data_IF_418876753524
#
_entry.id   IF_418876753524
#
_cell.length_a   1.000
_cell.length_b   1.000
_cell.length_c   1.000
_cell.angle_alpha   90.00
_cell.angle_beta   90.00
_cell.angle_gamma   90.00
#
_symmetry.space_group_name_H-M   'P 1'
#
loop_
_entity.id
_entity.type
_entity.pdbx_description
1 polymer ?
#
# COMPACT_ATOMS: atom_id res chain seq x y z
N UNK A 1 17.07 10.61 -26.33
CA UNK A 1 17.37 9.20 -26.18
C UNK A 1 16.70 9.47 -25.09
N UNK A 2 15.51 8.93 -24.43
CA UNK A 2 15.21 8.42 -23.34
C UNK A 2 15.87 7.35 -22.61
N UNK A 3 16.79 7.70 -21.55
CA UNK A 3 17.55 6.63 -20.81
C UNK A 3 16.52 5.65 -19.89
N UNK A 4 16.44 4.31 -20.31
CA UNK A 4 15.93 3.54 -19.90
C UNK A 4 16.45 3.23 -18.55
N UNK A 5 15.47 3.67 -17.31
CA UNK A 5 16.11 3.45 -15.91
C UNK A 5 17.15 1.71 -15.57
N UNK A 6 17.72 2.00 -14.88
CA UNK A 6 18.67 0.35 -14.90
C UNK A 6 17.41 -0.67 -14.60
N UNK A 7 16.44 0.25 -13.65
CA UNK A 7 15.13 -1.44 -13.23
C UNK A 7 14.46 -1.41 -14.16
N UNK A 8 14.35 -0.60 -15.15
CA UNK A 8 13.61 -0.99 -16.05
C UNK A 8 14.27 -1.95 -17.35
N UNK A 9 15.39 -2.16 -17.55
CA UNK A 9 16.39 -2.64 -18.59
C UNK A 9 16.60 -4.39 -17.75
N UNK A 10 16.85 -4.27 -16.11
CA UNK A 10 17.21 -5.78 -15.69
C UNK A 10 15.54 -6.12 -15.52
N UNK A 11 13.92 -5.59 -15.03
CA UNK A 11 13.06 -6.22 -15.33
C UNK A 11 12.77 -6.58 -17.11
N UNK A 12 13.19 -5.65 -18.14
CA UNK A 12 12.72 -6.01 -19.61
C UNK A 12 14.33 -7.84 -19.50
N UNK A 13 15.07 -7.56 -18.79
CA UNK A 13 15.89 -9.00 -18.61
C UNK A 13 15.62 -9.78 -18.40
N UNK A 14 15.09 -9.64 -17.28
CA UNK A 14 14.27 -11.00 -16.81
C UNK A 14 12.89 -11.82 -17.21
N UNK A 15 12.57 -10.91 -17.99
CA UNK A 15 11.98 -11.55 -18.68
C UNK A 15 12.04 -12.18 -19.78
N UNK A 16 12.85 -11.63 -20.71
CA UNK A 16 13.95 -12.10 -22.17
C UNK A 16 14.48 -13.62 -21.73
N UNK A 17 15.31 -13.30 -20.30
CA UNK A 17 15.86 -14.78 -19.94
C UNK A 17 15.18 -15.62 -19.66
N UNK A 18 14.02 -15.37 -19.25
CA UNK A 18 12.67 -16.18 -18.55
C UNK A 18 12.19 -16.90 -19.79
N UNK A 19 12.12 -16.42 -20.60
CA UNK A 19 11.59 -16.40 -22.48
C UNK A 19 12.94 -17.99 -22.69
N UNK A 20 14.43 -16.77 -22.88
CA UNK A 20 15.60 -18.11 -23.14
C UNK A 20 15.45 -19.35 -23.03
N UNK A 21 15.16 -19.32 -21.48
CA UNK A 21 15.36 -20.82 -20.46
C UNK A 21 14.47 -21.48 -20.73
N UNK A 22 12.62 -21.04 -21.18
CA UNK A 22 11.86 -22.18 -21.95
C UNK A 22 12.48 -22.41 -23.29
N UNK A 23 12.49 -21.65 -24.35
CA UNK A 23 13.35 -22.16 -25.44
C UNK A 23 14.51 -22.94 -25.17
N UNK A 24 15.96 -22.93 -24.08
CA UNK A 24 15.99 -23.77 -24.11
C UNK A 24 15.90 -25.26 -23.83
N UNK A 25 15.13 -25.05 -22.82
CA UNK A 25 13.98 -26.45 -22.21
C UNK A 25 13.19 -27.09 -23.24
N UNK A 26 13.21 -26.57 -24.67
CA UNK A 26 12.65 -26.92 -26.04
C UNK A 26 13.56 -27.49 -27.37
N UNK A 27 14.64 -26.61 -26.89
CA UNK A 27 16.10 -27.10 -27.84
C UNK A 27 16.92 -26.45 -27.25
N UNK A 28 18.32 -27.44 -26.55
CA UNK A 28 19.33 -26.80 -25.65
C UNK A 28 20.23 -26.39 -26.63
N UNK A 29 20.23 -25.40 -27.96
CA UNK A 29 21.18 -25.46 -28.77
C UNK A 29 20.57 -23.77 -29.11
N UNK A 30 19.62 -23.45 -28.30
CA UNK A 30 19.07 -22.07 -27.54
C UNK A 30 20.22 -21.56 -26.29
N UNK A 31 20.89 -20.12 -26.77
CA UNK A 31 21.92 -19.91 -25.54
C UNK A 31 20.79 -19.13 -24.21
N UNK A 32 21.06 -19.42 -22.95
CA UNK A 32 20.51 -19.00 -22.23
C UNK A 32 21.29 -17.40 -21.24
N UNK A 33 21.37 -16.40 -21.34
CA UNK A 33 21.91 -15.22 -20.75
C UNK A 33 22.17 -15.03 -19.50
N UNK A 34 23.40 -15.11 -18.90
CA UNK A 34 23.86 -15.48 -17.50
C UNK A 34 23.15 -14.32 -16.81
N UNK A 35 22.84 -14.92 -15.53
CA UNK A 35 21.84 -14.16 -14.59
C UNK A 35 22.43 -13.00 -14.02
N UNK A 36 23.60 -12.96 -14.28
CA UNK A 36 24.91 -11.63 -13.48
C UNK A 36 25.16 -10.58 -14.38
N UNK A 37 24.56 -10.36 -15.89
CA UNK A 37 24.67 -9.59 -16.53
C UNK A 37 24.23 -8.10 -16.06
N UNK A 38 23.31 -7.80 -15.51
CA UNK A 38 22.95 -6.72 -14.21
C UNK A 38 23.72 -7.36 -13.00
N UNK A 39 24.63 -7.76 -12.90
CA UNK A 39 25.39 -7.64 -11.71
C UNK A 39 24.56 -8.32 -10.48
N UNK A 40 24.65 -8.75 -9.41
CA UNK A 40 24.56 -9.68 -8.06
C UNK A 40 23.89 -9.04 -7.33
N UNK A 41 23.83 -7.48 -7.32
CA UNK A 41 23.38 -6.13 -6.43
C UNK A 41 21.92 -6.08 -6.06
N UNK A 42 21.47 -6.47 -5.15
CA UNK A 42 20.42 -6.39 -4.02
C UNK A 42 19.91 -4.71 -4.38
N UNK A 43 18.65 -4.62 -5.40
CA UNK A 43 18.00 -3.18 -5.42
C UNK A 43 18.09 -2.73 -3.65
N UNK A 44 18.42 -1.57 -3.24
CA UNK A 44 18.28 -0.61 -2.29
C UNK A 44 16.68 -0.57 -2.25
N UNK A 45 15.71 -0.84 -1.24
CA UNK A 45 14.54 -0.48 -1.06
C UNK A 45 14.29 0.85 -0.36
N UNK A 46 14.05 1.99 -1.37
CA UNK A 46 14.04 3.25 -1.16
C UNK A 46 12.94 3.53 0.51
N UNK A 47 13.40 4.19 1.42
CA UNK A 47 13.02 4.19 2.87
C UNK A 47 11.11 4.64 2.63
N UNK A 48 10.49 4.16 2.96
CA UNK A 48 9.31 4.50 3.16
C UNK A 48 8.74 5.82 3.46
N UNK A 49 8.11 6.67 2.18
CA UNK A 49 7.37 7.73 2.70
C UNK A 49 6.30 7.82 3.99
N UNK A 50 6.63 8.45 4.81
CA UNK A 50 5.55 8.11 5.83
C UNK A 50 4.73 9.70 5.86
N UNK A 51 3.70 9.43 5.16
CA UNK A 51 2.36 10.66 5.34
C UNK A 51 1.97 10.65 6.69
N UNK A 52 1.81 12.14 7.58
CA UNK A 52 1.19 12.78 8.13
C UNK A 52 0.03 12.59 7.96
N UNK A 53 -1.20 12.32 9.69
CA UNK A 53 -2.43 12.42 9.26
C UNK A 53 -2.89 13.69 9.00
N UNK A 54 -2.49 14.92 8.71
CA UNK A 54 -2.69 15.62 8.54
C UNK A 54 -2.72 15.80 7.22
N UNK A 55 -1.78 15.21 6.58
CA UNK A 55 -1.58 15.36 4.98
C UNK A 55 -2.73 14.48 4.44
N UNK A 56 -2.84 13.61 4.83
CA UNK A 56 -4.38 12.39 4.43
C UNK A 56 -5.50 12.98 4.71
N UNK A 57 -5.70 13.68 5.90
CA UNK A 57 -6.90 14.36 6.32
C UNK A 57 -6.83 15.95 4.63
N UNK A 58 -5.96 16.11 4.30
CA UNK A 58 -5.80 17.55 3.11
C UNK A 58 -6.36 16.50 2.04
N UNK A 59 -5.77 15.34 1.48
CA UNK A 59 -5.95 14.58 0.29
C UNK A 59 -6.80 14.43 0.32
N UNK A 60 -8.06 13.77 1.74
CA UNK A 60 -9.51 13.39 1.41
C UNK A 60 -10.27 14.23 1.21
N UNK A 61 -9.86 15.30 1.75
CA UNK A 61 -10.41 16.53 1.60
C UNK A 61 -10.30 17.31 0.25
N UNK A 62 -9.40 17.24 -0.25
CA UNK A 62 -9.21 17.69 -1.57
C UNK A 62 -9.80 17.12 -3.09
N UNK A 63 -9.63 15.57 -2.67
CA UNK A 63 -10.64 14.85 -3.36
C UNK A 63 -12.14 15.11 -3.78
N UNK A 64 -12.28 15.91 -2.76
CA UNK A 64 -14.04 16.01 -2.77
C UNK A 64 -14.52 17.37 -3.81
N UNK A 65 -13.47 18.25 -4.02
CA UNK A 65 -13.29 19.55 -4.85
C UNK A 65 -12.90 18.67 -6.06
N UNK A 66 -12.70 17.60 -6.36
CA UNK A 66 -12.56 16.88 -7.97
C UNK A 66 -13.70 17.16 -8.63
N UNK A 67 -13.44 17.65 -10.38
CA UNK A 67 -14.73 17.40 -11.08
C UNK A 67 -14.86 15.99 -11.63
N UNK A 68 -16.23 15.75 -12.09
CA UNK A 68 -17.19 16.48 -11.68
C UNK A 68 -17.98 16.88 -10.38
N UNK A 69 -18.09 18.17 -9.76
CA UNK A 69 -18.56 18.27 -8.80
C UNK A 69 -19.66 17.92 -8.31
N UNK A 70 -20.15 17.54 -6.96
CA UNK A 70 -21.81 16.80 -6.93
C UNK A 70 -22.06 15.04 -7.30
N UNK A 71 -20.85 14.85 -8.36
CA UNK A 71 -21.15 13.43 -8.90
C UNK A 71 -20.35 12.46 -7.77
N UNK A 72 -20.74 11.10 -7.66
CA UNK A 72 -20.55 9.98 -6.88
C UNK A 72 -18.67 10.06 -7.41
N UNK A 73 -17.41 10.39 -7.84
CA UNK A 73 -16.22 10.15 -8.90
C UNK A 73 -15.67 10.89 -7.21
N UNK A 74 -15.67 11.73 -6.99
CA UNK A 74 -15.12 12.61 -5.79
C UNK A 74 -15.50 12.33 -4.52
N UNK A 75 -16.68 11.99 -3.93
CA UNK A 75 -16.54 11.18 -2.98
C UNK A 75 -16.10 9.58 -2.84
N UNK A 76 -16.43 8.68 -4.10
CA UNK A 76 -15.46 7.83 -3.91
C UNK A 76 -14.04 8.10 -3.74
N UNK A 77 -13.31 8.63 -4.45
CA UNK A 77 -11.45 8.79 -4.32
C UNK A 77 -11.53 9.24 -2.77
N UNK A 78 -12.51 10.32 -2.69
CA UNK A 78 -12.41 10.49 -0.40
C UNK A 78 -12.00 9.59 0.40
N UNK A 79 -13.45 8.33 0.55
CA UNK A 79 -13.50 7.31 1.00
C UNK A 79 -12.55 6.29 0.70
N UNK A 80 -12.28 6.14 -0.62
CA UNK A 80 -11.19 4.81 -0.76
C UNK A 80 -9.78 5.55 -0.54
N UNK A 81 -9.21 6.91 -0.37
CA UNK A 81 -8.53 6.87 0.03
C UNK A 81 -8.04 6.76 1.78
N UNK A 82 -9.38 7.36 2.60
CA UNK A 82 -9.21 6.82 3.77
C UNK A 82 -9.49 5.73 4.45
N UNK A 83 -9.67 4.58 3.70
CA UNK A 83 -10.09 3.27 4.07
C UNK A 83 -8.50 2.78 3.73
N UNK A 84 -7.76 3.36 2.20
CA UNK A 84 -6.20 2.52 2.39
C UNK A 84 -5.59 3.12 3.24
N UNK A 85 -6.13 4.63 4.23
CA UNK A 85 -5.37 4.98 4.91
C UNK A 85 -5.29 4.03 6.61
N UNK A 86 -6.60 3.76 6.41
CA UNK A 86 -6.88 3.35 8.04
C UNK A 86 -6.82 1.88 7.93
N UNK A 87 -6.80 1.09 6.61
CA UNK A 87 -6.38 -0.60 6.61
C UNK A 87 -4.97 -0.54 6.05
N UNK A 88 -4.58 0.41 5.62
CA UNK A 88 -3.11 -0.48 4.43
C UNK A 88 -3.55 -1.50 3.45
N UNK A 89 -5.14 -1.92 3.16
CA UNK A 89 -5.39 -2.56 2.15
C UNK A 89 -4.39 -1.84 0.48
N UNK A 90 -4.07 -2.91 -0.40
CA UNK A 90 -3.83 -2.75 -1.35
C UNK A 90 -4.51 -2.14 -2.24
N UNK A 91 -4.33 -1.02 -3.23
CA UNK A 91 -5.58 -0.50 -4.22
C UNK A 91 -6.26 -1.44 -5.14
N UNK A 92 -5.57 -2.31 -5.26
CA UNK A 92 -5.94 -3.20 -6.18
C UNK A 92 -7.29 -4.42 -5.32
N UNK A 93 -6.84 -4.67 -3.75
CA UNK A 93 -7.78 -5.52 -3.05
C UNK A 93 -8.78 -4.29 -2.51
N UNK A 94 -8.58 -2.83 -2.44
CA UNK A 94 -9.69 -1.73 -1.60
C UNK A 94 -10.88 -1.71 -3.77
N UNK A 95 -10.00 -1.93 -4.76
CA UNK A 95 -10.90 -1.70 -5.63
C UNK A 95 -11.87 -3.05 -6.31
N UNK A 96 -11.37 -4.06 -5.55
CA UNK A 96 -12.18 -5.40 -5.72
C UNK A 96 -13.19 -5.49 -4.97
N UNK A 97 -13.43 -4.84 -3.91
CA UNK A 97 -14.13 -5.05 -2.84
C UNK A 97 -15.47 -4.60 -3.22
N UNK A 98 -16.98 -5.51 -2.82
CA UNK A 98 -18.15 -5.71 -3.66
C UNK A 98 -18.54 -4.83 -2.26
N UNK A 99 -20.02 -4.50 -2.14
CA UNK A 99 -20.55 -4.11 -0.88
C UNK A 99 -21.52 -5.05 -0.02
N UNK A 100 -21.41 -6.61 -0.87
CA UNK A 100 -21.21 -8.01 -0.09
C UNK A 100 -20.20 -7.87 0.58
N UNK A 101 -19.19 -7.54 0.39
CA UNK A 101 -17.86 -7.60 1.19
C UNK A 101 -17.95 -7.11 3.00
N UNK A 102 -18.73 -5.68 2.83
CA UNK A 102 -19.14 -5.12 4.05
C UNK A 102 -19.69 -6.04 5.19
N UNK A 103 -19.28 -6.59 6.06
CA UNK A 103 -20.09 -7.57 6.69
C UNK A 103 -19.74 -6.87 8.60
N UNK A 104 -20.69 -7.45 9.33
CA UNK A 104 -20.64 -7.32 10.85
C UNK A 104 -19.44 -6.91 11.58
N UNK A 105 -18.56 -7.47 11.25
CA UNK A 105 -17.43 -8.05 11.37
C UNK A 105 -16.11 -7.30 10.84
N UNK A 106 -16.55 -6.27 9.87
CA UNK A 106 -15.35 -6.09 8.82
C UNK A 106 -15.86 -5.93 7.42
N UNK A 107 -14.63 -5.92 6.65
CA UNK A 107 -14.29 -6.10 5.76
C UNK A 107 -13.93 -7.44 5.09
N UNK A 108 -14.59 -8.41 3.99
CA UNK A 108 -13.90 -9.52 3.55
C UNK A 108 -12.94 -9.27 2.46
N UNK A 109 -12.08 -9.83 2.15
CA UNK A 109 -11.25 -9.11 0.99
C UNK A 109 -10.93 -10.74 0.43
N UNK A 110 -11.23 -11.18 -0.63
CA UNK A 110 -11.74 -12.11 -1.39
C UNK A 110 -10.45 -12.67 -2.35
N UNK A 111 -9.48 -11.91 -2.94
CA UNK A 111 -8.76 -11.91 -3.56
C UNK A 111 -7.82 -11.55 -3.70
N UNK A 112 -6.91 -12.05 -2.11
CA UNK A 112 -5.84 -12.07 -1.94
C UNK A 112 -4.70 -12.89 -2.81
N UNK A 113 -3.56 -12.58 -2.62
CA UNK A 113 -2.02 -13.16 -2.75
C UNK A 113 -2.75 -14.97 -3.16
N UNK A 114 -2.60 -15.54 -4.13
CA UNK A 114 -2.89 -17.26 -3.91
C UNK A 114 -4.51 -17.41 -3.58
N UNK A 115 -5.27 -16.73 -3.95
CA UNK A 115 -6.84 -16.77 -3.81
C UNK A 115 -7.51 -16.83 -2.35
N UNK A 116 -6.66 -16.72 -1.11
CA UNK A 116 -6.75 -16.46 -0.08
C UNK A 116 -7.63 -15.48 0.54
N UNK A 117 -8.23 -15.41 1.53
CA UNK A 117 -9.60 -14.59 1.67
C UNK A 117 -8.92 -14.44 3.40
N UNK A 118 -9.42 -12.87 3.56
CA UNK A 118 -9.29 -12.64 4.79
C UNK A 118 -9.99 -11.76 5.20
N UNK A 119 -10.23 -11.80 6.40
CA UNK A 119 -11.10 -10.28 7.42
C UNK A 119 -10.23 -9.26 8.05
N UNK A 120 -10.60 -8.19 7.47
CA UNK A 120 -9.71 -7.28 8.01
C UNK A 120 -11.54 -6.45 9.06
N UNK A 121 -10.35 -6.36 10.29
CA UNK A 121 -11.70 -5.77 11.04
C UNK A 121 -11.85 -4.32 11.13
N UNK A 122 -12.49 -3.40 11.43
CA UNK A 122 -12.91 -2.30 11.00
C UNK A 122 -13.35 -1.70 12.24
N UNK A 123 -12.39 -0.50 12.65
CA UNK A 123 -12.72 0.17 13.77
C UNK A 123 -14.76 0.71 13.88
N UNK A 124 -14.79 1.08 14.46
CA UNK A 124 -16.79 1.68 14.55
C UNK A 124 -16.68 3.20 13.56
N UNK A 125 -15.69 3.77 13.70
CA UNK A 125 -15.29 5.68 12.67
C UNK A 125 -15.43 5.14 11.18
N UNK A 126 -14.61 3.90 11.01
CA UNK A 126 -14.29 3.57 9.63
C UNK A 126 -15.57 2.76 8.88
N UNK A 127 -16.22 2.00 9.27
CA UNK A 127 -17.41 1.48 9.31
C UNK A 127 -18.25 2.70 9.51
N UNK A 128 -18.80 3.33 9.72
CA UNK A 128 -19.83 4.52 9.92
C UNK A 128 -19.47 5.23 8.67
N UNK A 129 -18.32 5.66 8.52
CA UNK A 129 -17.35 6.20 6.91
C UNK A 129 -18.11 5.42 5.95
N UNK A 130 -17.58 4.46 5.46
CA UNK A 130 -18.44 3.25 4.52
C UNK A 130 -19.57 3.29 4.41
N UNK A 131 -20.47 3.25 5.32
CA UNK A 131 -21.86 3.50 5.51
C UNK A 131 -22.63 5.07 4.99
N UNK A 132 -21.48 6.15 5.34
CA UNK A 132 -22.31 7.50 4.75
C UNK A 132 -21.38 7.39 3.45
N UNK A 133 -20.73 6.74 2.68
CA UNK A 133 -20.34 6.16 1.48
C UNK A 133 -21.74 5.92 0.96
N UNK A 134 -21.76 4.57 1.13
CA UNK A 134 -22.92 4.05 0.44
C UNK A 134 -24.30 4.86 0.43
N UNK A 135 -24.28 5.44 1.62
CA UNK A 135 -25.74 6.15 1.61
C UNK A 135 -25.31 6.90 0.73
N UNK A 136 -24.58 7.77 0.45
CA UNK A 136 -24.29 9.04 -0.51
C UNK A 136 -24.13 8.52 -2.23
N UNK A 137 -24.04 7.09 -2.13
CA UNK A 137 -24.28 6.33 -3.50
C UNK A 137 -25.28 6.26 -4.03
N UNK A 138 -25.77 5.68 -2.80
CA UNK A 138 -27.46 5.21 -3.02
C UNK A 138 -28.29 6.87 -3.63
N UNK A 139 -28.32 8.15 -2.74
CA UNK A 139 -28.48 9.23 -2.88
C UNK A 139 -27.94 9.65 -4.36
N UNK A 140 -27.14 9.50 -4.72
CA UNK A 140 -26.80 10.16 -6.13
C UNK A 140 -27.07 8.58 -7.30
N UNK A 141 -27.49 7.71 -7.28
CA UNK A 141 -27.94 6.49 -7.85
C UNK A 141 -27.22 6.08 -8.83
N UNK A 142 -26.33 5.76 -7.96
CA UNK A 142 -24.45 4.56 -8.18
C UNK A 142 -25.22 3.17 -8.22
N UNK A 143 -25.28 2.81 -9.32
CA UNK A 143 -25.64 0.97 -9.27
C UNK A 143 -25.01 0.36 -9.37
N UNK A 144 -25.08 -1.70 -9.51
CA UNK A 144 -24.03 -2.27 -9.54
C UNK A 144 -23.27 -2.44 -8.33
N UNK A 145 -22.49 -3.86 -8.06
CA UNK A 145 -22.22 -4.49 -6.45
C UNK A 145 -20.68 -3.32 -6.10
N UNK A 146 -19.76 -2.95 -7.12
CA UNK A 146 -18.52 -2.48 -6.85
C UNK A 146 -18.48 -1.54 -5.52
N UNK A 147 -18.11 -2.05 -4.52
CA UNK A 147 -18.25 -1.27 -3.06
C UNK A 147 -17.49 0.81 -4.13
N UNK A 148 -16.76 0.94 -4.34
CA UNK A 148 -16.17 2.21 -5.20
C UNK A 148 -16.59 2.29 -6.82
N UNK A 149 -17.30 3.26 -6.58
CA UNK A 149 -17.82 2.92 -8.73
C UNK A 149 -17.43 5.05 -8.85
N UNK A 150 -17.62 4.97 -10.16
CA UNK A 150 -16.89 6.21 -10.78
C UNK A 150 -18.74 6.56 -11.18
N UNK A 151 -18.25 7.83 -12.18
CA UNK A 151 -19.70 7.98 -12.94
C UNK A 151 -20.38 6.96 -14.08
N UNK A 152 -19.37 6.40 -14.11
CA UNK A 152 -19.99 5.04 -15.30
C UNK A 152 -20.28 3.43 -14.56
N UNK A 153 -20.71 3.56 -13.20
CA UNK A 153 -21.32 2.60 -12.43
C UNK A 153 -19.85 0.99 -12.20
N UNK A 154 -18.95 1.53 -12.44
CA UNK A 154 -17.52 0.70 -12.10
C UNK A 154 -16.33 1.35 -10.98
N UNK A 155 -15.90 0.63 -10.54
CA UNK A 155 -14.54 0.80 -9.89
C UNK A 155 -13.84 1.24 -10.55
N UNK A 156 -12.57 2.37 -10.23
CA UNK A 156 -11.85 3.25 -10.99
C UNK A 156 -10.60 2.15 -11.25
N UNK A 157 -10.30 2.43 -12.53
CA UNK A 157 -9.19 1.41 -12.46
C UNK A 157 -7.87 1.94 -11.51
N UNK A 158 -7.27 1.03 -11.17
CA UNK A 158 -5.94 1.21 -10.47
C UNK A 158 -5.01 2.53 -10.68
N UNK A 159 -4.77 2.52 -12.14
CA UNK A 159 -3.59 3.50 -12.23
C UNK A 159 -4.33 5.10 -12.37
N UNK A 160 -5.95 4.79 -12.16
CA UNK A 160 -6.23 6.57 -12.67
C UNK A 160 -6.39 6.59 -10.51
N UNK A 161 -6.79 5.56 -9.98
CA UNK A 161 -6.92 6.29 -8.71
C UNK A 161 -5.48 6.76 -8.31
N UNK A 162 -4.46 5.87 -8.81
CA UNK A 162 -2.38 6.45 -8.84
C UNK A 162 -2.49 7.98 -9.16
N UNK A 163 -3.11 7.99 -10.20
CA UNK A 163 -3.02 9.53 -11.32
C UNK A 163 -3.68 10.55 -9.98
N UNK A 164 -4.66 10.34 -9.73
CA UNK A 164 -5.68 11.35 -9.07
C UNK A 164 -4.57 11.66 -7.79
N UNK A 165 -4.58 10.39 -6.82
CA UNK A 165 -3.66 10.98 -5.51
C UNK A 165 -2.55 11.58 -6.06
N UNK A 166 -1.77 11.36 -7.15
CA UNK A 166 -0.37 11.92 -7.16
C UNK A 166 -0.87 13.28 -7.64
N UNK A 167 -1.80 13.75 -8.40
CA UNK A 167 -2.26 15.05 -8.71
C UNK A 167 -2.65 15.69 -7.52
N UNK A 168 -3.76 14.58 -6.68
CA UNK A 168 -3.74 15.73 -5.34
C UNK A 168 -2.53 16.52 -4.54
N UNK A 169 -1.57 15.14 -4.11
CA UNK A 169 -0.80 15.41 -3.64
C UNK A 169 0.40 16.79 -4.07
N UNK A 170 0.16 16.92 -5.35
CA UNK A 170 0.92 18.05 -6.11
C UNK A 170 0.36 19.24 -5.79
N UNK A 171 -0.45 19.93 -6.18
CA UNK A 171 -1.79 20.48 -5.59
C UNK A 171 -1.54 21.15 -4.39
N UNK A 172 -1.49 20.20 -3.41
CA UNK A 172 -1.28 20.42 -1.94
C UNK A 172 -0.02 20.19 -1.42
N UNK A 173 1.27 20.83 -2.70
CA UNK A 173 2.24 20.63 -2.31
C UNK A 173 3.32 19.79 -1.98
N UNK A 174 2.65 18.49 -1.59
CA UNK A 174 3.33 17.61 -0.86
C UNK A 174 4.21 16.83 -1.64
N UNK A 175 4.38 16.35 -3.11
CA UNK A 175 5.19 16.07 -4.21
C UNK A 175 5.49 17.57 -5.36
N UNK A 176 6.70 17.27 -5.96
CA UNK A 176 7.12 17.92 -6.45
C UNK A 176 6.45 17.59 -8.49
N UNK A 177 6.99 18.29 -8.83
CA UNK A 177 6.88 18.28 -10.48
C UNK A 177 6.76 16.88 -10.88
N UNK A 178 6.50 16.62 -12.10
CA UNK A 178 6.90 15.27 -13.13
C UNK A 178 8.21 15.21 -13.26
N UNK A 179 8.44 13.54 -12.61
CA UNK A 179 9.68 12.92 -12.82
C UNK A 179 10.29 13.27 -11.57
N UNK A 180 10.29 13.87 -10.28
CA UNK A 180 10.39 13.85 -8.91
C UNK A 180 9.84 12.87 -8.44
N UNK A 181 10.95 11.97 -7.21
CA UNK A 181 10.50 11.22 -5.91
C UNK A 181 9.11 12.19 -5.15
N UNK A 182 8.20 11.60 -4.26
CA UNK A 182 7.70 12.07 -3.31
C UNK A 182 6.63 10.71 -3.45
N UNK A 183 5.77 11.61 -2.52
CA UNK A 183 4.47 10.63 -2.21
C UNK A 183 3.28 10.29 -3.16
N UNK A 184 3.15 8.49 -2.60
CA UNK A 184 2.74 7.73 -3.94
C UNK A 184 1.39 7.65 -3.09
N UNK A 185 0.64 7.05 -3.45
CA UNK A 185 -0.63 6.06 -2.96
C UNK A 185 -0.31 5.10 -1.98
N UNK A 186 0.92 4.27 -2.53
CA UNK A 186 0.96 3.16 -1.90
C UNK A 186 1.78 3.25 -0.49
N UNK A 187 2.03 4.53 -0.30
CA UNK A 187 2.45 5.08 1.02
C UNK A 187 1.61 4.92 2.22
N UNK A 188 0.02 4.97 1.76
CA UNK A 188 -0.75 4.97 2.81
C UNK A 188 -0.81 3.31 3.44
N UNK A 189 -0.47 2.37 2.57
CA UNK A 189 0.03 1.03 3.75
C UNK A 189 1.20 1.39 4.18
N UNK A 190 2.07 1.78 3.61
CA UNK A 190 3.70 2.38 4.12
C UNK A 190 3.46 3.02 5.73
N UNK A 191 2.96 4.01 5.30
CA UNK A 191 2.52 4.88 6.70
C UNK A 191 1.30 3.78 7.80
N UNK A 192 0.47 3.14 7.55
CA UNK A 192 -0.40 2.24 8.09
C UNK A 192 0.68 1.16 8.79
N UNK A 193 1.13 0.40 8.10
CA UNK A 193 2.35 -0.49 8.52
C UNK A 193 3.31 0.04 9.64
N UNK A 194 3.96 1.04 9.40
CA UNK A 194 4.73 1.77 10.38
C UNK A 194 4.01 2.30 11.66
N UNK A 195 2.73 3.25 11.40
CA UNK A 195 2.10 3.40 12.51
C UNK A 195 1.52 2.47 13.50
N UNK A 196 1.12 1.11 12.74
CA UNK A 196 1.06 0.15 13.14
C UNK A 196 2.07 -0.94 14.10
N UNK A 197 3.19 -0.77 14.28
CA UNK A 197 4.60 -1.16 14.15
C UNK A 197 4.64 0.28 15.88
N UNK A 198 4.57 1.07 15.63
CA UNK A 198 5.06 2.43 16.32
C UNK A 198 4.16 2.13 17.50
N UNK A 199 2.35 1.67 17.42
CA UNK A 199 1.67 1.08 18.10
C UNK A 199 1.71 0.38 19.41
N UNK A 200 2.94 -1.01 19.02
CA UNK A 200 2.84 -1.94 19.57
C UNK A 200 3.81 -1.43 21.36
N UNK A 201 3.52 -2.31 22.10
CA UNK A 201 4.66 -2.37 23.40
C UNK A 201 6.26 -2.44 22.94
N UNK A 202 7.32 -2.08 23.36
CA UNK A 202 8.67 -2.69 22.73
C UNK A 202 9.06 -3.84 23.50
N UNK A 203 8.35 -4.53 23.93
CA UNK A 203 8.74 -5.66 24.37
C UNK A 203 8.77 -6.52 23.64
N UNK A 204 10.10 -7.47 23.16
CA UNK A 204 10.42 -8.13 22.23
C UNK A 204 9.32 -9.46 22.12
N UNK A 205 8.56 -10.07 22.68
CA UNK A 205 7.82 -11.02 22.10
C UNK A 205 6.32 -10.26 21.67
N UNK A 206 5.94 -9.44 22.43
CA UNK A 206 5.11 -8.74 22.06
C UNK A 206 5.17 -7.64 20.48
N UNK A 207 6.34 -7.50 20.12
CA UNK A 207 6.99 -7.04 18.66
C UNK A 207 6.50 -8.18 17.66
N UNK A 208 7.42 -9.12 18.31
CA UNK A 208 7.50 -10.23 17.83
C UNK A 208 5.79 -10.78 16.85
N UNK A 209 5.37 -11.34 18.22
CA UNK A 209 3.52 -11.38 17.67
C UNK A 209 2.41 -10.44 16.75
N UNK A 210 3.19 -8.68 17.05
CA UNK A 210 2.29 -7.90 16.40
C UNK A 210 2.40 -8.02 14.80
N UNK A 211 4.20 -8.51 14.56
CA UNK A 211 4.90 -8.52 13.43
C UNK A 211 4.12 -9.68 12.50
N UNK A 212 4.22 -11.00 13.13
CA UNK A 212 3.06 -11.85 12.91
C UNK A 212 1.78 -11.54 12.43
N UNK A 213 1.18 -11.12 13.15
CA UNK A 213 -0.62 -10.53 13.22
C UNK A 213 -0.65 -9.33 12.08
N UNK A 214 0.60 -8.10 12.01
CA UNK A 214 0.59 -7.54 10.70
C UNK A 214 0.65 -7.96 9.51
N UNK A 215 1.47 -9.19 9.45
CA UNK A 215 2.10 -10.05 8.04
C UNK A 215 1.19 -10.48 7.67
N UNK A 216 0.34 -11.19 8.31
CA UNK A 216 -1.06 -11.81 8.26
C UNK A 216 -1.84 -10.92 7.67
N UNK A 217 -2.63 -9.52 8.49
CA UNK A 217 -3.64 -8.86 8.05
C UNK A 217 -3.48 -8.29 6.90
N UNK A 218 -1.65 -7.65 6.64
CA UNK A 218 -1.61 -7.14 5.30
C UNK A 218 -1.76 -8.12 4.52
N UNK A 219 -1.26 -9.27 4.00
CA UNK A 219 -1.75 -10.14 3.46
C UNK A 219 -0.07 -10.47 2.52
N UNK A 220 0.76 -10.71 3.32
CA UNK A 220 2.06 -10.83 2.98
C UNK A 220 2.17 -12.13 2.63
N UNK A 221 2.77 -12.10 1.86
CA UNK A 221 3.79 -14.18 1.66
C UNK A 221 4.39 -14.41 2.20
N UNK A 222 5.63 -13.48 2.66
CA UNK A 222 6.67 -13.46 3.81
C UNK A 222 6.41 -12.43 4.38
N UNK A 223 6.78 -12.76 6.15
CA UNK A 223 6.97 -12.11 6.84
C UNK A 223 8.12 -11.06 7.19
N UNK A 224 9.59 -11.45 5.62
CA UNK A 224 10.70 -10.97 5.79
C UNK A 224 9.45 -9.46 4.93
N UNK A 225 8.69 -9.46 4.52
CA UNK A 225 8.41 -8.36 3.37
C UNK A 225 7.46 -7.50 4.84
N UNK A 226 7.22 -7.71 5.91
CA UNK A 226 6.87 -7.22 7.35
C UNK A 226 8.27 -6.22 8.04
N UNK A 227 9.02 -6.94 8.24
CA UNK A 227 10.38 -6.98 8.15
C UNK A 227 11.20 -5.44 8.15
N UNK A 228 10.40 -5.19 6.69
CA UNK A 228 11.55 -3.97 6.27
C UNK A 228 10.25 -2.60 6.84
N UNK A 229 9.72 -2.79 7.80
CA UNK A 229 8.91 -1.78 8.22
C UNK A 229 9.58 -1.34 9.62
N UNK A 230 10.39 -2.58 10.14
CA UNK A 230 11.33 -2.14 11.12
C UNK A 230 12.42 -0.91 10.71
N UNK A 231 13.04 -1.37 9.71
CA UNK A 231 13.87 0.05 9.74
C UNK A 231 13.91 1.05 9.17
N UNK A 232 12.51 1.57 9.23
CA UNK A 232 11.48 2.69 9.27
C UNK A 232 10.71 3.20 9.78
N UNK A 233 11.13 2.62 11.43
CA UNK A 233 10.14 2.84 12.65
C UNK A 233 11.71 3.23 13.61
N UNK A 234 12.08 4.61 13.24
CA UNK A 234 13.06 5.22 14.56
C UNK A 234 12.78 4.57 16.15
N UNK A 235 11.49 5.06 16.07
CA UNK A 235 10.98 4.63 17.80
C UNK A 235 11.56 2.81 18.43
N UNK A 236 11.15 2.25 17.47
CA UNK A 236 11.49 0.61 18.12
C UNK A 236 12.82 0.88 18.33
N UNK A 237 13.91 0.96 17.19
CA UNK A 237 15.90 1.27 17.22
C UNK A 237 16.06 2.34 18.51
N UNK A 238 15.23 3.42 18.71
CA UNK A 238 15.51 4.17 20.12
C UNK A 238 15.81 2.88 21.40
N UNK A 239 14.52 2.04 21.65
CA UNK A 239 15.02 1.68 22.60
C UNK A 239 16.32 0.70 22.26
N UNK A 240 16.61 0.30 21.54
CA UNK A 240 17.73 -0.68 21.57
C UNK A 240 18.82 -0.04 21.35
N UNK A 241 18.74 1.34 21.30
CA UNK A 241 20.05 2.72 21.67
C UNK A 241 19.86 2.76 23.08
N UNK A 242 18.47 2.98 24.10
CA UNK A 242 18.76 2.94 24.75
C UNK A 242 19.19 1.98 25.98
N UNK A 243 19.01 1.06 25.58
CA UNK A 243 19.47 -0.67 26.18
C UNK A 243 21.04 -0.79 26.08
N UNK A 244 21.71 -0.39 25.34
CA UNK A 244 23.23 -0.15 24.71
C UNK A 244 23.34 0.64 26.10
N UNK A 245 22.88 2.13 26.02
CA UNK A 245 23.59 3.51 26.95
C UNK A 245 23.52 2.59 28.35
N UNK A 246 22.22 2.04 28.80
CA UNK A 246 22.22 1.47 29.75
C UNK A 246 23.70 0.78 30.25
N UNK A 247 23.88 -0.46 29.21
CA UNK A 247 24.72 -1.35 29.29
C UNK A 247 25.68 -0.58 29.47
N UNK A 248 26.20 0.72 28.55
CA UNK A 248 27.61 1.01 28.81
C UNK A 248 28.11 1.90 29.84
N UNK A 249 26.78 2.70 30.75
CA UNK A 249 26.90 2.95 31.92
C UNK A 249 27.05 2.45 32.68
N UNK A 250 26.63 0.75 32.59
CA UNK A 250 26.32 0.59 34.12
C UNK A 250 25.91 0.18 35.17
N UNK A 251 24.36 0.99 34.62
CA UNK A 251 23.24 0.74 35.65
C UNK A 251 22.22 0.02 35.23
N UNK A 252 22.85 -0.80 34.12
CA UNK A 252 22.16 -2.42 34.74
C UNK A 252 22.36 -3.14 35.63
N UNK A 253 21.39 -3.11 36.83
CA UNK A 253 21.38 -4.08 38.11
C UNK A 253 19.79 -4.20 38.54
#
# INVERSE_FOLDING_TARGET
RATTSQNTARTGFTFVRNFCLFAHAEDPANQVPPASVFGRGKRPRPTPHIIQPEQIRAIMKAALDLPPKGMISPFTYHYLFGLLAATGLRISEALALQCDDLVEDGLIVRNGKFGKQRLIALQPSIRQALEAYLATRARLGATGNDLFVTIRGRAPHKVRAHVVFVRLARQLGYRGPTGTAGMRLHDLRHTFAVRSLESCSPDREAVAHHMAALSFYLGHSSVANTYWYLEATPVLLRDIAAASEDLYLGEAA
#
